data_IF_111036198237
#
_entry.id   IF_111036198237
#
_cell.length_a   1.000
_cell.length_b   1.000
_cell.length_c   1.000
_cell.angle_alpha   90.00
_cell.angle_beta   90.00
_cell.angle_gamma   90.00
#
_symmetry.space_group_name_H-M   'P 1'
#
loop_
_entity.id
_entity.type
_entity.pdbx_description
1 polymer ?
#
# COMPACT_ATOMS: atom_id res chain seq x y z
N UNK A 1 22.89 62.67 -41.95
CA UNK A 1 23.94 62.01 -41.04
C UNK A 1 23.28 60.74 -40.45
N UNK A 2 24.15 59.44 -39.73
CA UNK A 2 23.03 58.07 -39.03
C UNK A 2 22.51 59.34 -38.09
N UNK A 3 21.25 58.34 -37.79
CA UNK A 3 20.56 58.45 -36.77
C UNK A 3 19.85 57.44 -36.19
N UNK A 4 20.30 57.30 -34.91
CA UNK A 4 19.40 56.01 -33.89
C UNK A 4 18.26 56.62 -33.06
N UNK A 5 17.08 56.22 -33.44
CA UNK A 5 16.09 56.46 -32.83
C UNK A 5 15.44 55.34 -32.10
N UNK A 6 15.25 55.11 -30.70
CA UNK A 6 14.63 53.97 -30.02
C UNK A 6 13.51 54.12 -28.94
N UNK A 7 12.59 53.24 -29.62
CA UNK A 7 11.24 53.63 -29.45
C UNK A 7 10.43 52.35 -28.47
N UNK A 8 9.80 52.45 -27.15
CA UNK A 8 9.89 51.36 -26.17
C UNK A 8 7.96 51.12 -26.35
N UNK A 9 7.54 49.88 -26.91
CA UNK A 9 6.20 49.84 -26.63
C UNK A 9 5.83 48.81 -26.14
N UNK A 10 4.69 48.47 -24.82
CA UNK A 10 4.13 47.46 -24.78
C UNK A 10 2.09 47.68 -24.87
N UNK A 11 1.91 46.49 -25.64
CA UNK A 11 0.81 46.23 -25.97
C UNK A 11 0.12 45.61 -24.44
N UNK A 12 -1.03 46.42 -24.64
CA UNK A 12 -1.96 46.21 -23.51
C UNK A 12 -3.26 44.80 -23.40
N UNK A 13 -3.17 44.20 -24.79
CA UNK A 13 -3.12 42.59 -24.90
C UNK A 13 -2.26 41.52 -25.78
N UNK A 14 -2.92 40.70 -25.95
CA UNK A 14 -2.10 39.77 -26.59
C UNK A 14 -1.82 39.66 -27.81
N UNK A 15 -0.58 40.16 -28.06
CA UNK A 15 -0.26 39.86 -29.76
C UNK A 15 0.19 38.37 -30.08
N UNK A 16 -1.12 38.46 -31.55
CA UNK A 16 -0.75 37.12 -32.08
C UNK A 16 -0.10 37.57 -33.36
N UNK A 17 -0.15 38.47 -33.85
CA UNK A 17 0.55 39.12 -35.04
C UNK A 17 1.18 40.36 -35.20
N UNK A 18 2.17 40.14 -35.77
CA UNK A 18 2.55 41.83 -36.09
C UNK A 18 2.99 41.78 -37.51
N UNK A 19 2.57 42.65 -38.20
CA UNK A 19 2.75 43.25 -40.01
C UNK A 19 3.04 44.49 -39.75
N UNK A 20 3.97 44.29 -40.91
CA UNK A 20 5.06 44.92 -41.61
C UNK A 20 3.74 45.71 -42.30
N UNK A 21 3.21 47.32 -42.31
CA UNK A 21 2.50 48.46 -43.17
C UNK A 21 3.79 49.44 -43.64
N UNK A 22 3.86 49.53 -44.85
CA UNK A 22 5.03 50.47 -45.48
C UNK A 22 4.02 51.74 -45.26
N UNK A 23 4.72 52.79 -44.61
CA UNK A 23 4.71 54.16 -43.92
C UNK A 23 5.48 55.17 -45.25
N UNK A 24 4.44 55.77 -46.01
CA UNK A 24 5.16 56.92 -46.82
C UNK A 24 6.06 57.50 -46.40
N UNK A 25 7.11 57.76 -46.83
CA UNK A 25 8.45 58.56 -46.33
C UNK A 25 9.42 57.93 -46.74
N UNK A 26 11.00 58.45 -45.96
CA UNK A 26 12.21 57.88 -46.76
C UNK A 26 12.56 56.51 -46.08
N UNK A 27 11.39 55.70 -45.39
CA UNK A 27 11.56 53.95 -44.92
C UNK A 27 12.14 53.17 -45.64
N UNK A 28 12.65 52.20 -45.33
CA UNK A 28 13.10 50.78 -45.63
C UNK A 28 11.62 50.27 -46.44
N UNK A 29 12.00 49.64 -47.36
CA UNK A 29 10.90 48.70 -48.35
C UNK A 29 10.56 47.75 -47.17
N UNK A 30 11.31 47.31 -45.98
CA UNK A 30 11.28 46.08 -45.31
C UNK A 30 12.36 46.22 -44.09
N UNK A 31 11.63 45.41 -42.82
CA UNK A 31 11.86 45.89 -41.82
C UNK A 31 13.01 44.60 -41.27
N UNK A 32 13.81 44.24 -39.91
CA UNK A 32 14.32 43.33 -39.66
C UNK A 32 13.91 43.51 -38.10
N UNK A 33 13.50 42.08 -38.23
CA UNK A 33 13.25 41.91 -36.58
C UNK A 33 13.60 40.64 -35.74
N UNK A 34 14.36 41.07 -34.42
CA UNK A 34 14.44 40.20 -33.78
C UNK A 34 13.56 39.69 -32.79
N UNK A 35 13.62 38.69 -32.34
CA UNK A 35 13.02 37.81 -31.34
C UNK A 35 13.46 37.50 -29.82
N UNK A 36 13.19 37.88 -29.16
CA UNK A 36 13.63 37.30 -27.79
C UNK A 36 12.37 36.51 -26.74
N UNK A 37 13.00 35.16 -27.43
CA UNK A 37 11.96 34.16 -26.78
C UNK A 37 12.43 33.82 -25.24
N UNK A 38 10.92 33.73 -24.77
CA UNK A 38 11.03 33.71 -23.18
C UNK A 38 10.12 32.66 -22.97
N UNK A 39 10.64 31.30 -23.54
CA UNK A 39 9.92 29.64 -23.17
C UNK A 39 9.65 29.55 -21.60
N UNK A 40 9.99 30.04 -20.77
CA UNK A 40 9.58 30.10 -19.38
C UNK A 40 8.12 30.94 -19.56
N UNK A 41 7.80 32.18 -19.88
CA UNK A 41 6.78 32.51 -20.05
C UNK A 41 5.56 32.03 -21.25
N UNK A 42 6.24 31.42 -22.27
CA UNK A 42 5.18 30.76 -23.51
C UNK A 42 6.27 30.61 -24.36
N UNK A 43 6.55 28.82 -24.95
CA UNK A 43 7.00 28.40 -26.43
C UNK A 43 5.78 28.84 -27.46
N UNK A 44 6.46 29.45 -27.84
CA UNK A 44 5.76 30.17 -29.66
C UNK A 44 6.82 30.06 -30.94
N UNK A 45 6.27 29.38 -31.90
CA UNK A 45 6.56 29.33 -32.93
C UNK A 45 6.10 30.32 -33.86
N UNK A 46 7.24 31.20 -34.57
CA UNK A 46 7.05 31.70 -35.76
C UNK A 46 6.82 31.54 -36.64
N UNK A 47 5.52 32.20 -37.39
CA UNK A 47 5.35 31.99 -38.97
C UNK A 47 5.23 33.18 -39.77
N UNK A 48 4.89 32.87 -40.98
CA UNK A 48 4.65 34.09 -41.50
C UNK A 48 6.15 35.15 -41.93
N UNK A 49 7.04 35.07 -41.26
CA UNK A 49 7.95 35.91 -41.60
C UNK A 49 9.35 35.37 -41.77
N UNK A 50 9.99 35.32 -42.78
CA UNK A 50 11.74 35.04 -43.52
C UNK A 50 12.65 34.92 -42.44
N UNK A 51 13.37 34.14 -42.07
CA UNK A 51 14.16 33.87 -41.24
C UNK A 51 15.89 34.32 -41.79
N UNK A 52 16.83 34.95 -40.70
CA UNK A 52 17.68 35.72 -41.50
C UNK A 52 18.91 34.90 -40.52
N UNK A 53 20.25 34.88 -41.13
CA UNK A 53 21.41 35.55 -40.33
C UNK A 53 21.50 36.69 -39.47
N UNK A 54 21.49 36.77 -38.53
CA UNK A 54 21.76 38.29 -37.60
C UNK A 54 23.20 38.94 -38.07
N UNK A 55 24.54 37.67 -38.33
CA UNK A 55 25.73 38.53 -38.78
C UNK A 55 24.94 38.91 -40.46
N UNK A 56 23.97 38.67 -41.65
CA UNK A 56 24.17 39.84 -42.39
C UNK A 56 23.51 40.71 -42.38
N UNK A 57 22.86 41.13 -41.12
CA UNK A 57 22.49 42.25 -40.96
C UNK A 57 22.95 43.45 -39.98
N UNK A 58 22.28 44.27 -39.82
CA UNK A 58 23.17 45.95 -39.08
C UNK A 58 22.30 46.04 -37.50
N UNK A 59 21.96 44.79 -37.13
CA UNK A 59 21.15 44.68 -36.10
C UNK A 59 22.25 44.61 -34.99
N UNK A 60 21.86 46.09 -34.41
CA UNK A 60 22.72 46.30 -32.56
C UNK A 60 23.82 45.11 -32.15
N UNK A 61 24.47 45.03 -31.76
CA UNK A 61 25.06 43.50 -31.07
C UNK A 61 24.11 43.43 -30.02
N UNK A 62 23.81 43.91 -29.25
CA UNK A 62 22.63 43.16 -28.09
C UNK A 62 21.31 42.08 -28.56
N UNK A 63 21.35 42.62 -29.79
CA UNK A 63 20.41 41.37 -30.73
C UNK A 63 20.79 40.14 -31.52
N UNK A 64 22.37 40.16 -31.99
CA UNK A 64 23.00 39.47 -32.79
C UNK A 64 22.77 37.71 -32.27
N UNK A 65 22.43 37.97 -31.09
CA UNK A 65 22.27 36.26 -30.52
C UNK A 65 20.89 35.99 -30.50
N UNK A 66 19.68 36.47 -31.26
CA UNK A 66 18.29 36.60 -31.09
C UNK A 66 17.83 35.89 -32.23
N UNK A 67 16.95 34.88 -32.93
CA UNK A 67 16.32 34.95 -33.96
C UNK A 67 15.95 35.69 -34.65
N UNK A 68 16.33 36.25 -36.19
CA UNK A 68 16.24 37.38 -36.66
C UNK A 68 15.40 37.12 -38.00
N UNK A 69 14.66 37.74 -38.20
CA UNK A 69 13.21 38.14 -39.06
C UNK A 69 13.83 38.95 -40.30
N UNK A 70 13.42 38.61 -41.57
CA UNK A 70 13.41 39.69 -42.71
C UNK A 70 11.68 40.09 -42.52
N UNK A 71 10.96 41.01 -42.60
CA UNK A 71 9.80 40.89 -42.76
C UNK A 71 8.88 42.26 -44.02
N UNK A 72 8.40 41.78 -45.14
CA UNK A 72 8.70 42.73 -46.59
C UNK A 72 7.01 42.85 -46.62
N UNK A 73 6.39 43.69 -47.56
CA UNK A 73 4.86 44.57 -47.53
C UNK A 73 4.30 43.20 -47.74
N UNK A 74 3.11 42.86 -46.54
CA UNK A 74 2.27 42.51 -46.53
C UNK A 74 2.35 41.00 -46.19
N UNK A 75 4.10 41.04 -45.35
CA UNK A 75 3.96 39.78 -44.55
C UNK A 75 4.10 40.26 -43.22
N UNK A 76 4.24 39.48 -42.25
CA UNK A 76 3.73 39.81 -40.77
C UNK A 76 4.51 38.29 -40.23
N UNK A 77 5.15 38.93 -38.91
CA UNK A 77 5.24 37.50 -37.71
C UNK A 77 4.15 37.19 -36.80
N UNK A 78 3.33 35.93 -37.54
CA UNK A 78 2.74 35.04 -36.31
C UNK A 78 3.17 34.67 -35.39
N UNK A 79 2.53 34.68 -33.99
CA UNK A 79 3.07 33.51 -32.86
C UNK A 79 2.20 32.87 -32.44
N UNK A 80 2.28 31.83 -33.34
CA UNK A 80 1.89 30.13 -32.79
C UNK A 80 2.16 29.89 -31.66
N UNK A 81 1.48 30.15 -30.70
CA UNK A 81 1.71 29.45 -29.01
C UNK A 81 1.31 27.94 -29.40
N UNK A 82 2.77 27.26 -28.88
CA UNK A 82 2.88 25.94 -28.71
C UNK A 82 2.58 25.47 -27.41
N UNK A 83 2.57 26.20 -26.33
CA UNK A 83 2.51 25.95 -24.83
C UNK A 83 2.98 27.46 -24.20
N UNK A 84 1.65 27.60 -23.25
CA UNK A 84 1.65 29.06 -22.38
C UNK A 84 2.70 28.43 -21.30
N UNK A 85 3.26 29.33 -20.52
CA UNK A 85 4.15 28.60 -19.35
C UNK A 85 3.22 28.13 -18.38
N UNK A 86 4.51 27.58 -17.05
CA UNK A 86 3.65 26.58 -16.27
C UNK A 86 2.15 25.83 -16.20
N UNK A 87 2.52 24.88 -17.31
CA UNK A 87 1.36 23.42 -17.03
C UNK A 87 1.02 23.64 -15.66
N UNK A 88 -0.39 23.88 -15.44
CA UNK A 88 -1.18 23.40 -14.13
C UNK A 88 -1.55 22.07 -13.63
N UNK A 89 -0.91 21.14 -14.18
CA UNK A 89 -0.87 19.93 -14.31
C UNK A 89 0.53 18.94 -13.94
N UNK A 90 1.55 19.52 -13.77
CA UNK A 90 2.45 18.75 -12.95
C UNK A 90 2.53 18.48 -11.74
N UNK A 91 1.87 17.51 -11.51
CA UNK A 91 1.47 16.62 -10.64
C UNK A 91 2.53 16.67 -8.95
N UNK A 92 2.38 17.72 -8.64
CA UNK A 92 3.14 18.10 -7.16
C UNK A 92 3.57 16.32 -6.46
N UNK A 93 4.98 15.61 -6.20
CA UNK A 93 5.10 14.14 -5.65
C UNK A 93 4.15 14.63 -4.51
N UNK A 94 3.48 14.42 -4.18
CA UNK A 94 3.11 13.76 -2.81
C UNK A 94 3.09 11.72 -2.81
N UNK A 95 3.59 11.47 -1.95
CA UNK A 95 3.54 10.19 -1.62
C UNK A 95 2.94 9.93 -0.34
N UNK A 96 2.10 8.98 0.29
CA UNK A 96 1.32 8.68 1.48
C UNK A 96 1.71 7.41 1.41
N UNK A 97 1.92 7.18 3.32
CA UNK A 97 1.88 5.82 3.93
C UNK A 97 1.02 5.77 4.68
N UNK A 98 0.31 4.29 4.55
CA UNK A 98 -1.41 4.63 5.25
C UNK A 98 -1.36 3.52 6.11
N UNK A 99 -1.88 3.45 6.96
CA UNK A 99 -1.92 2.09 8.10
C UNK A 99 -3.58 2.39 8.84
N UNK A 100 -4.42 0.93 8.50
CA UNK A 100 -5.80 0.58 8.56
C UNK A 100 -5.48 -0.21 9.78
N UNK A 101 -6.63 0.04 10.87
CA UNK A 101 -6.77 -1.17 11.56
C UNK A 101 -8.43 -0.81 11.42
N UNK A 102 -8.52 -2.64 10.55
CA UNK A 102 -9.82 -3.41 10.57
C UNK A 102 -10.62 -3.14 12.09
N UNK A 103 -11.98 -3.23 12.70
CA UNK A 103 -12.53 -3.62 13.75
C UNK A 103 -12.66 -5.25 13.74
N UNK A 104 -12.52 -5.00 14.95
CA UNK A 104 -13.32 -6.86 15.70
C UNK A 104 -14.40 -7.18 14.80
N UNK A 105 -14.98 -6.46 14.96
CA UNK A 105 -16.62 -6.44 14.44
C UNK A 105 -16.85 -6.59 12.57
N UNK A 106 -15.47 -5.99 11.89
CA UNK A 106 -15.66 -5.86 10.66
C UNK A 106 -16.70 -4.49 10.46
N UNK A 107 -16.36 -3.79 11.26
CA UNK A 107 -17.85 -2.37 10.70
C UNK A 107 -16.85 -1.36 10.36
N UNK A 108 -15.63 -1.01 9.79
CA UNK A 108 -14.76 -0.30 9.22
C UNK A 108 -13.24 -0.06 9.72
N UNK A 109 -12.70 0.77 9.49
CA UNK A 109 -11.48 1.14 9.92
C UNK A 109 -11.20 2.43 10.95
N UNK A 110 -10.29 2.18 11.67
CA UNK A 110 -9.50 2.98 11.92
C UNK A 110 -8.00 3.04 10.87
N UNK A 111 -7.89 4.80 11.00
CA UNK A 111 -6.56 5.27 9.69
C UNK A 111 -5.34 5.88 10.24
N UNK A 112 -4.48 5.63 9.54
CA UNK A 112 -3.50 6.51 9.76
C UNK A 112 -2.71 6.76 8.99
N UNK A 113 -2.63 8.49 8.16
CA UNK A 113 -1.82 8.57 6.97
C UNK A 113 -0.74 9.36 7.56
N UNK A 114 0.17 8.91 6.46
CA UNK A 114 1.58 9.92 6.42
C UNK A 114 1.39 10.44 5.14
N UNK A 115 1.41 11.52 5.00
CA UNK A 115 1.26 12.17 3.77
C UNK A 115 2.78 13.30 3.61
N UNK A 116 3.95 12.78 2.83
CA UNK A 116 4.87 13.56 2.63
C UNK A 116 5.18 14.06 1.29
N UNK A 117 5.72 14.98 0.88
CA UNK A 117 6.52 15.66 -0.42
C UNK A 117 6.48 16.96 -0.10
N UNK A 118 6.65 17.63 -1.35
CA UNK A 118 6.60 19.34 -1.86
C UNK A 118 5.71 19.83 -2.42
N UNK A 119 4.73 20.50 -1.76
CA UNK A 119 3.86 21.56 -2.76
C UNK A 119 4.58 22.91 -3.10
N UNK A 120 3.94 23.34 -4.45
CA UNK A 120 4.65 24.17 -4.86
C UNK A 120 4.11 25.90 -4.61
N UNK A 121 2.39 25.43 -4.85
CA UNK A 121 1.44 26.47 -3.87
C UNK A 121 0.59 26.27 -2.81
N UNK A 122 0.26 27.21 -2.51
CA UNK A 122 -0.77 26.79 -0.99
C UNK A 122 -2.03 26.25 -1.53
N UNK A 123 -2.46 25.33 -1.42
CA UNK A 123 -3.63 24.32 -1.16
C UNK A 123 -4.71 23.52 -0.19
N UNK A 124 -5.85 23.50 -0.34
CA UNK A 124 -6.43 22.89 0.66
C UNK A 124 -6.50 20.97 0.35
N UNK A 125 -6.47 20.08 1.47
CA UNK A 125 -6.68 18.79 1.30
C UNK A 125 -7.55 18.52 1.96
N UNK A 126 -8.78 17.54 1.06
CA UNK A 126 -9.87 17.24 1.69
C UNK A 126 -10.25 15.61 1.39
N UNK A 127 -10.36 15.39 3.18
CA UNK A 127 -10.64 14.27 2.97
C UNK A 127 -11.89 13.37 2.07
N UNK A 128 -11.41 12.24 1.72
CA UNK A 128 -12.82 11.80 0.77
C UNK A 128 -14.08 11.60 1.24
N UNK A 129 -14.87 11.26 0.31
CA UNK A 129 -15.96 10.91 0.91
C UNK A 129 -16.05 9.20 1.79
N UNK A 130 -17.00 9.21 2.87
CA UNK A 130 -17.05 8.13 3.23
C UNK A 130 -15.78 8.66 4.84
N UNK A 131 -15.05 8.82 4.84
CA UNK A 131 -13.48 9.60 5.64
C UNK A 131 -13.95 10.27 6.64
N UNK A 132 -14.24 10.09 7.76
CA UNK A 132 -14.43 10.97 8.93
C UNK A 132 -13.07 11.60 9.18
N UNK A 133 -12.32 12.77 8.73
CA UNK A 133 -11.04 13.42 9.18
C UNK A 133 -11.17 13.54 10.86
N UNK A 134 -10.37 13.37 12.05
CA UNK A 134 -10.81 13.45 13.19
C UNK A 134 -9.14 14.23 13.68
N UNK A 135 -8.14 14.19 13.08
CA UNK A 135 -6.72 14.67 13.83
C UNK A 135 -6.10 14.79 12.62
N UNK A 136 -5.53 15.94 12.46
CA UNK A 136 -4.29 16.41 11.72
C UNK A 136 -3.50 17.06 12.39
N UNK A 137 -1.87 16.77 12.04
CA UNK A 137 -0.80 17.19 12.48
C UNK A 137 0.30 17.99 11.20
N UNK A 138 0.79 18.81 10.94
CA UNK A 138 1.77 18.81 9.75
C UNK A 138 3.05 19.60 10.88
N UNK A 139 4.01 18.66 10.53
CA UNK A 139 5.79 19.05 11.26
C UNK A 139 5.39 18.72 12.73
N UNK A 140 4.48 18.24 13.47
CA UNK A 140 4.16 17.62 14.96
C UNK A 140 3.19 18.77 15.32
N UNK A 141 2.73 19.69 14.53
CA UNK A 141 2.32 21.17 15.26
C UNK A 141 0.52 20.24 14.60
N UNK A 142 -0.53 20.69 15.35
CA UNK A 142 -1.80 20.31 15.44
C UNK A 142 -2.79 21.25 14.03
N UNK A 143 -3.47 20.71 13.66
CA UNK A 143 -4.27 21.70 12.16
C UNK A 143 -5.41 21.86 12.91
N UNK A 144 -5.91 22.90 12.22
CA UNK A 144 -7.66 22.73 12.56
C UNK A 144 -8.32 22.76 11.30
N UNK A 145 -9.21 21.22 11.23
CA UNK A 145 -9.77 20.94 10.36
C UNK A 145 -11.35 21.51 10.13
N UNK A 146 -11.30 22.25 9.00
CA UNK A 146 -12.63 22.72 9.02
C UNK A 146 -13.11 22.24 7.66
N UNK A 147 -14.37 22.82 7.05
CA UNK A 147 -15.29 22.27 5.94
C UNK A 147 -15.72 23.06 4.95
N UNK A 148 -15.52 22.77 3.77
CA UNK A 148 -15.53 23.37 2.47
C UNK A 148 -16.70 23.00 1.98
N UNK A 149 -17.09 23.45 0.88
CA UNK A 149 -17.67 23.63 -0.68
C UNK A 149 -19.19 23.01 -0.79
N UNK A 150 -19.66 22.72 -1.43
CA UNK A 150 -21.05 22.19 -1.51
C UNK A 150 -21.10 21.13 -0.79
N UNK A 151 -19.85 20.08 -0.77
CA UNK A 151 -20.08 18.52 0.05
C UNK A 151 -19.75 18.75 1.20
N UNK A 152 -19.63 19.84 2.17
CA UNK A 152 -18.77 20.13 3.25
C UNK A 152 -18.02 19.10 3.81
N UNK A 153 -16.68 19.08 2.66
CA UNK A 153 -15.54 17.98 3.02
C UNK A 153 -14.93 18.66 3.92
N UNK A 154 -14.28 17.78 5.27
CA UNK A 154 -13.56 18.13 6.36
C UNK A 154 -12.23 17.82 5.39
N UNK A 155 -11.48 18.95 5.93
CA UNK A 155 -9.90 19.02 5.24
C UNK A 155 -9.06 20.35 5.87
N UNK A 156 -7.82 20.41 5.73
CA UNK A 156 -7.16 21.16 5.85
C UNK A 156 -6.25 22.08 4.91
N UNK A 157 -5.45 23.54 5.60
CA UNK A 157 -4.98 24.00 4.57
C UNK A 157 -3.58 24.04 4.69
N UNK A 158 -3.23 23.86 3.09
CA UNK A 158 -1.69 23.46 3.16
C UNK A 158 -1.11 24.39 2.50
N UNK A 159 0.37 25.14 3.26
CA UNK A 159 1.36 25.82 2.71
C UNK A 159 2.23 25.11 1.32
N UNK A 160 2.98 26.01 0.64
CA UNK A 160 3.70 25.81 -0.47
C UNK A 160 4.63 25.31 0.43
N UNK A 161 6.06 24.36 0.17
CA UNK A 161 6.79 23.92 0.84
C UNK A 161 6.93 22.49 0.75
N UNK A 162 7.76 22.13 1.88
CA UNK A 162 7.99 20.62 2.17
C UNK A 162 6.51 20.32 2.77
N UNK A 163 6.52 19.19 2.69
CA UNK A 163 5.20 18.57 3.33
C UNK A 163 5.57 17.64 4.08
N UNK A 164 4.89 17.48 5.66
CA UNK A 164 4.83 16.28 6.39
C UNK A 164 3.85 16.14 6.95
N UNK A 165 2.60 15.91 6.95
CA UNK A 165 1.17 15.42 7.68
C UNK A 165 0.86 14.30 7.97
N UNK A 166 0.64 14.26 9.15
CA UNK A 166 -0.39 13.21 9.76
C UNK A 166 -1.43 12.95 9.96
N UNK A 167 -1.93 12.34 9.94
CA UNK A 167 -3.45 12.68 10.12
C UNK A 167 -4.50 11.28 10.31
N UNK A 168 -5.72 11.22 11.61
CA UNK A 168 -6.10 10.30 11.71
C UNK A 168 -7.42 10.21 11.82
N UNK A 169 -8.11 9.31 11.17
CA UNK A 169 -9.32 9.33 9.88
C UNK A 169 -9.85 8.19 10.75
N UNK A 170 -11.64 8.10 10.36
CA UNK A 170 -12.27 7.23 10.42
C UNK A 170 -13.00 6.99 9.46
N UNK A 171 -13.10 5.50 8.68
CA UNK A 171 -13.81 4.75 7.80
C UNK A 171 -14.46 4.03 8.17
N UNK A 172 -16.65 3.89 8.07
CA UNK A 172 -17.34 3.44 8.16
C UNK A 172 -17.81 3.02 7.32
N UNK A 173 -18.34 1.68 7.29
CA UNK A 173 -19.17 1.07 6.76
C UNK A 173 -18.95 -0.45 5.98
N UNK A 174 -18.62 -0.81 5.22
CA UNK A 174 -18.16 -2.01 3.93
C UNK A 174 -16.56 -1.99 4.40
N UNK A 175 -16.16 -2.70 5.25
CA UNK A 175 -15.04 -2.96 5.33
C UNK A 175 -14.44 -3.68 3.79
N UNK A 176 -14.95 -4.24 2.93
CA UNK A 176 -14.93 -4.87 1.22
C UNK A 176 -14.15 -3.82 0.46
N UNK A 177 -14.82 -2.64 0.13
CA UNK A 177 -14.62 -1.39 -0.53
C UNK A 177 -14.40 -0.32 0.27
N UNK A 178 -13.04 0.10 0.28
CA UNK A 178 -12.54 1.08 1.19
C UNK A 178 -11.87 2.61 -0.12
N UNK A 179 -11.58 3.04 -0.24
CA UNK A 179 -10.54 4.15 -0.54
C UNK A 179 -9.43 4.19 -0.74
N UNK A 180 -8.36 3.59 -1.73
CA UNK A 180 -7.17 3.39 -1.69
C UNK A 180 -6.61 4.56 -0.62
N UNK A 181 -5.94 5.83 -1.39
CA UNK A 181 -5.80 7.08 -0.60
C UNK A 181 -7.18 7.42 0.68
N UNK A 182 -8.05 7.50 0.04
CA UNK A 182 -8.98 8.16 1.26
C UNK A 182 -9.10 9.65 1.49
N UNK A 183 -8.21 10.41 0.46
CA UNK A 183 -8.42 12.06 0.10
C UNK A 183 -8.67 12.24 -1.28
N UNK A 184 -9.40 13.47 -1.20
CA UNK A 184 -10.01 13.93 -2.47
C UNK A 184 -8.24 14.53 -3.32
N UNK A 185 -7.55 13.77 -3.36
CA UNK A 185 -6.40 13.88 -4.31
C UNK A 185 -5.66 12.96 -4.60
N UNK A 186 -4.84 12.77 -6.05
CA UNK A 186 -4.02 12.16 -6.52
C UNK A 186 -3.01 11.84 -5.54
N UNK A 187 -2.05 10.70 -5.25
CA UNK A 187 -0.64 10.09 -5.13
C UNK A 187 0.06 9.71 -6.17
N UNK A 188 1.75 10.32 -6.14
CA UNK A 188 2.55 9.61 -6.93
C UNK A 188 3.08 7.86 -6.22
N UNK A 189 3.18 8.17 -4.87
CA UNK A 189 3.68 7.13 -4.28
C UNK A 189 2.41 6.79 -3.06
N UNK A 190 1.93 5.48 -3.25
CA UNK A 190 1.07 4.92 -2.16
C UNK A 190 1.66 3.77 -1.66
N UNK A 191 1.45 3.18 -0.69
CA UNK A 191 2.20 2.20 0.49
C UNK A 191 1.30 1.74 1.43
N UNK A 192 0.75 0.98 1.59
CA UNK A 192 0.29 1.03 3.11
C UNK A 192 -0.02 -0.51 4.12
N UNK A 193 -0.08 -0.66 4.98
CA UNK A 193 -0.40 -1.69 6.29
C UNK A 193 -2.11 -2.06 6.78
N UNK A 194 -2.57 -3.32 6.40
CA UNK A 194 -3.68 -3.71 6.75
C UNK A 194 -2.98 -4.90 8.15
N UNK A 195 -3.65 -3.82 9.03
CA UNK A 195 -3.79 -4.49 10.42
C UNK A 195 -5.34 -5.14 10.30
N UNK A 196 -5.13 -6.48 10.70
CA UNK A 196 -6.13 -7.26 10.73
C UNK A 196 -6.00 -8.04 12.57
N UNK A 197 -7.46 -8.01 13.12
CA UNK A 197 -7.73 -8.74 14.37
C UNK A 197 -7.57 -9.76 14.62
N UNK A 198 -7.90 -10.59 15.45
CA UNK A 198 -7.56 -11.86 15.82
C UNK A 198 -8.76 -12.84 14.87
N UNK A 199 -8.60 -13.42 14.13
CA UNK A 199 -9.57 -14.55 13.23
C UNK A 199 -9.77 -13.74 12.32
N UNK A 200 -9.32 -12.72 11.67
CA UNK A 200 -9.38 -11.89 10.35
C UNK A 200 -8.39 -12.73 9.45
N UNK A 201 -8.94 -12.75 8.75
CA UNK A 201 -7.37 -12.92 7.19
C UNK A 201 -7.82 -12.69 6.24
N UNK A 202 -6.70 -12.03 5.60
CA UNK A 202 -6.79 -10.74 3.72
C UNK A 202 -6.61 -12.56 3.19
N UNK A 203 -7.64 -13.01 2.29
CA UNK A 203 -8.01 -13.76 0.74
C UNK A 203 -7.36 -13.04 -0.38
N UNK A 204 -7.46 -12.29 -0.79
CA UNK A 204 -7.04 -11.38 -1.68
C UNK A 204 -7.51 -10.02 -1.58
N UNK A 205 -6.69 -8.83 -2.35
CA UNK A 205 -6.83 -7.88 -2.68
C UNK A 205 -6.84 -7.52 -3.89
N UNK A 206 -8.12 -6.15 -4.29
CA UNK A 206 -7.96 -5.76 -5.81
C UNK A 206 -8.10 -4.40 -6.04
N UNK A 207 -7.48 -3.63 -6.60
CA UNK A 207 -7.06 -2.31 -6.59
C UNK A 207 -5.36 -1.94 -6.37
N UNK A 208 -4.96 -2.70 -5.87
CA UNK A 208 -3.72 -2.88 -5.10
C UNK A 208 -2.79 -3.76 -6.98
N UNK A 209 -1.61 -3.62 -6.44
CA UNK A 209 -0.54 -3.87 -7.82
C UNK A 209 0.10 -4.87 -6.91
N UNK A 210 0.53 -5.08 -5.50
CA UNK A 210 0.25 -6.04 -4.68
C UNK A 210 0.43 -6.17 -2.97
N UNK A 211 -0.35 -7.24 -2.81
CA UNK A 211 -0.76 -7.48 -1.48
C UNK A 211 -0.33 -8.59 -1.00
N UNK A 212 0.63 -8.35 0.58
CA UNK A 212 1.47 -9.86 1.14
C UNK A 212 1.12 -9.70 2.83
N UNK A 213 1.02 -10.44 3.36
CA UNK A 213 0.37 -12.11 3.07
C UNK A 213 -0.95 -12.39 2.40
N UNK A 214 -1.48 -12.74 1.57
CA UNK A 214 -2.48 -13.58 1.07
C UNK A 214 -3.02 -14.44 1.06
N UNK A 215 -4.05 -15.36 0.87
CA UNK A 215 -3.95 -16.56 0.47
C UNK A 215 -4.15 -17.13 -0.89
N UNK A 216 -4.18 -16.38 -1.75
CA UNK A 216 -4.30 -16.62 -3.41
C UNK A 216 -2.59 -16.07 -3.55
N UNK A 217 -1.86 -15.02 -2.59
CA UNK A 217 -0.41 -15.16 -3.01
C UNK A 217 0.75 -16.18 -2.36
N UNK A 218 0.24 -16.69 -1.40
CA UNK A 218 0.84 -18.14 -0.71
C UNK A 218 0.89 -19.07 -1.62
N UNK A 219 0.43 -19.45 -2.69
CA UNK A 219 0.86 -20.51 -3.61
C UNK A 219 2.21 -20.07 -4.40
N UNK A 220 2.84 -20.72 -4.30
CA UNK A 220 4.21 -20.95 -5.33
C UNK A 220 3.29 -21.37 -6.62
N UNK A 221 4.27 -21.85 -7.78
CA UNK A 221 4.17 -22.44 -9.17
C UNK A 221 4.36 -23.88 -8.74
N UNK A 222 5.48 -24.23 -7.69
CA UNK A 222 5.98 -25.58 -6.90
C UNK A 222 4.74 -26.11 -5.92
N UNK A 223 3.88 -25.65 -5.55
CA UNK A 223 3.06 -25.95 -4.18
C UNK A 223 1.60 -26.52 -5.67
N UNK A 224 1.49 -25.40 -6.46
CA UNK A 224 0.73 -25.78 -7.33
C UNK A 224 0.86 -27.30 -7.91
N UNK A 225 1.95 -27.24 -8.53
CA UNK A 225 2.85 -28.73 -8.94
C UNK A 225 2.49 -29.72 -7.94
N UNK A 226 3.15 -29.57 -6.55
CA UNK A 226 3.09 -30.69 -5.63
C UNK A 226 1.72 -30.93 -5.26
N UNK A 227 1.07 -30.20 -5.30
CA UNK A 227 -0.75 -30.34 -4.73
C UNK A 227 -1.73 -31.51 -5.76
N UNK A 228 -1.07 -30.80 -7.02
CA UNK A 228 -2.06 -31.61 -8.09
C UNK A 228 -0.81 -32.40 -8.18
N UNK A 229 -0.14 -33.08 -8.45
CA UNK A 229 0.59 -34.41 -8.43
C UNK A 229 0.26 -35.36 -6.94
N UNK A 230 0.20 -34.93 -6.24
CA UNK A 230 -0.28 -35.71 -4.78
C UNK A 230 -1.76 -36.25 -5.23
N UNK A 231 -2.89 -35.33 -5.90
CA UNK A 231 -4.13 -35.24 -5.73
C UNK A 231 -3.94 -36.45 -6.71
N UNK A 232 -3.55 -36.30 -7.87
CA UNK A 232 -3.67 -37.44 -9.03
C UNK A 232 -3.07 -38.77 -8.21
N UNK A 233 -2.01 -38.81 -7.44
CA UNK A 233 -1.56 -40.03 -7.23
C UNK A 233 -2.67 -40.53 -5.84
N UNK A 234 -3.16 -39.87 -5.46
CA UNK A 234 -4.40 -40.54 -4.55
C UNK A 234 -5.60 -41.07 -5.64
N UNK A 235 -5.73 -39.83 -6.40
CA UNK A 235 -7.00 -40.43 -7.47
C UNK A 235 -6.35 -42.17 -8.10
N UNK A 236 -5.02 -41.94 -8.28
CA UNK A 236 -4.94 -43.19 -9.36
C UNK A 236 -4.51 -44.60 -8.34
N UNK A 237 -4.81 -44.31 -7.16
CA UNK A 237 -4.43 -45.20 -6.36
C UNK A 237 -5.44 -45.56 -5.20
N UNK A 238 -6.23 -44.68 -4.84
CA UNK A 238 -7.58 -44.98 -4.15
C UNK A 238 -8.92 -44.49 -5.28
N UNK A 239 -9.04 -43.94 -6.21
CA UNK A 239 -10.16 -43.78 -7.11
C UNK A 239 -10.48 -42.28 -7.01
N UNK A 240 -11.76 -42.12 -7.27
CA UNK A 240 -11.84 -40.49 -7.82
C UNK A 240 -12.87 -40.11 -6.56
N UNK A 241 -13.16 -40.14 -5.47
CA UNK A 241 -13.85 -40.06 -4.87
C UNK A 241 -12.78 -39.64 -3.45
N UNK A 242 -11.57 -40.61 -3.45
CA UNK A 242 -10.50 -40.03 -2.40
C UNK A 242 -9.60 -39.25 -3.31
N UNK A 243 -9.52 -39.12 -4.60
CA UNK A 243 -9.22 -38.07 -4.84
C UNK A 243 -9.44 -36.70 -5.39
N UNK A 244 -10.87 -37.01 -4.92
CA UNK A 244 -11.51 -35.78 -4.98
C UNK A 244 -11.45 -34.68 -3.83
N UNK A 245 -11.95 -35.89 -2.54
CA UNK A 245 -11.53 -35.59 -0.68
C UNK A 245 -9.99 -35.14 -0.93
N UNK A 246 -8.99 -35.92 -1.13
CA UNK A 246 -7.26 -35.20 -1.69
C UNK A 246 -7.61 -34.13 -1.97
N UNK A 247 -8.10 -34.22 -3.30
CA UNK A 247 -7.88 -32.49 -3.92
C UNK A 247 -8.34 -31.26 -3.12
N UNK A 248 -9.62 -31.67 -2.18
CA UNK A 248 -10.21 -30.55 -1.40
C UNK A 248 -8.97 -30.68 0.24
N UNK A 249 -8.54 -31.58 0.33
CA UNK A 249 -7.77 -31.59 1.45
C UNK A 249 -6.99 -30.38 1.29
N UNK A 250 -5.86 -30.52 -0.19
CA UNK A 250 -4.62 -30.16 -0.09
C UNK A 250 -4.91 -29.19 -0.60
N UNK A 251 -5.97 -28.49 -1.35
CA UNK A 251 -6.43 -27.17 -1.85
C UNK A 251 -6.63 -26.05 -0.59
N UNK A 252 -6.92 -26.69 0.48
CA UNK A 252 -7.26 -26.13 2.00
C UNK A 252 -6.39 -25.92 3.08
N UNK A 253 -5.48 -27.05 3.10
CA UNK A 253 -4.42 -27.19 3.63
C UNK A 253 -3.22 -26.92 3.47
N UNK A 254 -2.53 -26.95 1.89
CA UNK A 254 -1.19 -27.10 1.56
C UNK A 254 -0.57 -25.69 1.64
N UNK A 255 -1.26 -24.20 1.55
CA UNK A 255 -0.28 -22.98 1.96
C UNK A 255 -0.58 -22.59 3.77
N UNK A 256 -1.09 -23.79 4.50
CA UNK A 256 -1.25 -23.19 5.97
C UNK A 256 0.46 -23.53 6.68
N UNK A 257 0.62 -23.01 7.79
CA UNK A 257 2.53 -23.23 8.18
C UNK A 257 1.84 -24.62 8.94
N UNK A 258 2.98 -25.57 8.68
CA UNK A 258 2.95 -26.51 9.66
C UNK A 258 2.07 -27.48 8.86
N UNK A 259 1.21 -27.57 7.51
CA UNK A 259 0.41 -28.42 7.15
C UNK A 259 1.52 -29.97 6.81
N UNK A 260 0.66 -30.49 6.46
CA UNK A 260 2.27 -31.92 6.08
C UNK A 260 1.63 -32.12 4.67
N UNK A 261 2.29 -31.10 3.82
CA UNK A 261 1.85 -30.93 2.46
C UNK A 261 3.22 -31.62 1.55
N UNK A 262 4.31 -31.53 1.71
CA UNK A 262 4.83 -32.51 0.70
C UNK A 262 5.19 -33.96 1.53
N UNK A 263 4.91 -34.01 2.67
CA UNK A 263 5.46 -35.75 3.28
C UNK A 263 4.16 -36.97 2.94
N UNK A 264 2.83 -36.09 2.24
CA UNK A 264 2.28 -36.71 1.33
C UNK A 264 3.01 -37.87 0.30
N UNK A 265 4.00 -36.99 -0.08
CA UNK A 265 4.50 -37.82 -1.64
C UNK A 265 5.41 -38.60 -1.68
N UNK A 266 6.04 -38.27 -0.26
CA UNK A 266 6.45 -39.88 0.50
C UNK A 266 5.60 -41.30 0.92
N UNK A 267 5.05 -40.90 1.66
CA UNK A 267 3.99 -41.70 1.56
C UNK A 267 2.88 -42.42 0.76
N UNK A 268 3.18 -41.81 -0.63
CA UNK A 268 2.32 -42.22 -1.67
C UNK A 268 3.45 -43.00 -2.64
N UNK A 269 4.47 -42.23 -2.96
CA UNK A 269 5.56 -43.39 -3.06
C UNK A 269 5.52 -44.87 -2.51
N UNK A 270 6.11 -44.83 -1.42
CA UNK A 270 5.97 -45.92 -0.56
C UNK A 270 4.61 -46.92 -0.54
N UNK A 271 3.45 -46.48 -0.65
CA UNK A 271 2.44 -47.25 -1.08
C UNK A 271 2.40 -47.81 -2.46
N UNK A 272 2.62 -47.14 -3.54
CA UNK A 272 2.93 -47.32 -4.53
C UNK A 272 3.74 -48.34 -4.67
N UNK A 273 5.06 -47.99 -4.35
CA UNK A 273 5.84 -49.71 -4.59
C UNK A 273 5.60 -50.68 -3.90
N UNK A 274 4.53 -50.47 -2.75
CA UNK A 274 4.57 -51.81 -2.11
C UNK A 274 3.32 -52.01 -2.43
N UNK A 275 2.44 -51.65 -4.01
CA UNK A 275 1.59 -52.48 -4.31
C UNK A 275 1.81 -52.84 -5.34
N UNK A 276 2.95 -51.77 -6.01
CA UNK A 276 3.87 -52.38 -7.56
C UNK A 276 4.52 -54.07 -7.01
N UNK A 277 5.21 -53.97 -6.17
CA UNK A 277 5.41 -55.30 -5.73
C UNK A 277 4.90 -56.43 -5.14
N UNK A 278 3.89 -56.35 -4.51
CA UNK A 278 3.11 -56.94 -3.97
C UNK A 278 2.24 -58.00 -4.85
N UNK A 279 2.16 -57.76 -6.13
CA UNK A 279 1.27 -58.26 -7.30
C UNK A 279 1.92 -59.32 -7.45
N UNK A 280 2.53 -59.97 -7.68
CA UNK A 280 3.20 -61.14 -7.65
C UNK A 280 3.93 -62.32 -7.42
N UNK A 281 3.56 -63.42 -7.27
CA UNK A 281 3.62 -64.80 -6.77
C UNK A 281 5.04 -65.33 -7.29
N UNK A 282 5.98 -64.93 -6.71
CA UNK A 282 7.17 -65.68 -6.94
C UNK A 282 8.16 -65.74 -5.94
N UNK A 283 8.84 -66.43 -5.36
CA UNK A 283 9.33 -66.99 -4.15
C UNK A 283 11.02 -66.53 -4.23
N UNK A 284 11.48 -65.74 -4.06
CA UNK A 284 13.14 -65.47 -3.65
C UNK A 284 13.29 -64.96 -2.52
N UNK A 285 14.17 -65.38 -1.74
CA UNK A 285 14.81 -64.88 -0.22
C UNK A 285 15.12 -63.50 -0.69
N UNK A 286 15.90 -62.92 -1.84
CA UNK A 286 16.40 -61.65 -1.58
C UNK A 286 14.72 -60.72 -1.67
N UNK A 287 14.05 -61.02 -2.68
CA UNK A 287 12.81 -60.09 -2.51
C UNK A 287 12.23 -59.77 -1.23
N UNK A 288 12.26 -60.79 -0.23
CA UNK A 288 11.80 -60.70 1.31
C UNK A 288 12.02 -59.57 1.62
N UNK A 289 13.47 -59.38 1.75
CA UNK A 289 14.16 -58.29 2.49
C UNK A 289 13.90 -56.81 1.99
N UNK A 290 13.74 -56.81 0.48
CA UNK A 290 13.30 -55.58 -0.24
C UNK A 290 11.92 -55.11 0.13
N UNK A 291 11.09 -56.38 0.49
CA UNK A 291 9.75 -56.01 0.52
C UNK A 291 9.26 -55.71 1.84
N UNK A 292 10.33 -55.92 2.63
CA UNK A 292 10.33 -55.38 4.22
C UNK A 292 10.65 -53.80 4.20
N UNK A 293 11.96 -53.73 3.59
CA UNK A 293 12.32 -52.20 3.63
C UNK A 293 11.18 -51.11 2.84
N UNK A 294 10.58 -51.65 1.86
CA UNK A 294 9.65 -50.77 1.49
C UNK A 294 8.50 -50.72 2.43
N UNK A 295 7.84 -52.05 3.14
CA UNK A 295 6.98 -51.98 3.86
C UNK A 295 7.48 -51.12 4.98
N UNK A 296 8.60 -50.88 5.83
CA UNK A 296 8.89 -50.01 6.81
C UNK A 296 9.22 -48.58 6.23
N UNK A 297 8.96 -48.33 5.10
CA UNK A 297 9.91 -46.96 4.86
C UNK A 297 8.19 -46.22 4.21
N UNK A 298 7.40 -46.73 3.96
CA UNK A 298 5.76 -46.67 4.13
C UNK A 298 5.50 -46.48 5.51
N UNK A 299 5.66 -47.40 6.10
CA UNK A 299 5.20 -46.72 7.96
C UNK A 299 6.04 -45.54 8.37
N UNK A 300 7.03 -45.81 8.26
CA UNK A 300 7.84 -44.11 8.63
C UNK A 300 7.07 -43.05 7.79
N UNK A 301 6.96 -43.29 6.65
CA UNK A 301 6.10 -41.90 5.99
C UNK A 301 4.87 -41.79 6.47
N UNK A 302 4.21 -42.88 6.58
CA UNK A 302 2.64 -42.95 7.14
C UNK A 302 2.67 -42.04 8.59
N UNK A 303 3.49 -42.73 9.35
CA UNK A 303 3.99 -42.32 10.76
C UNK A 303 4.72 -40.67 10.82
N UNK A 304 5.52 -40.23 9.88
CA UNK A 304 5.72 -38.82 9.65
C UNK A 304 4.68 -37.76 9.38
N UNK A 305 3.68 -38.30 8.11
CA UNK A 305 2.52 -37.41 7.94
C UNK A 305 1.15 -37.36 9.64
N UNK A 306 1.49 -38.62 9.81
CA UNK A 306 0.51 -38.57 11.12
C UNK A 306 1.34 -37.70 12.28
N UNK A 307 2.21 -37.77 12.62
CA UNK A 307 3.29 -36.50 13.37
C UNK A 307 3.07 -35.51 12.97
N UNK A 308 3.49 -35.36 12.26
CA UNK A 308 3.27 -33.76 11.36
C UNK A 308 1.35 -32.80 11.57
N UNK A 309 0.27 -33.77 11.16
CA UNK A 309 -0.67 -34.00 10.87
C UNK A 309 -1.39 -33.84 12.15
N UNK A 310 -1.24 -34.35 13.40
CA UNK A 310 -1.88 -33.89 15.00
C UNK A 310 -1.71 -32.89 15.80
N UNK A 311 -0.80 -32.12 15.25
CA UNK A 311 0.00 -30.73 16.07
C UNK A 311 -0.81 -29.97 15.57
N UNK A 312 -1.29 -29.96 13.65
CA UNK A 312 -1.44 -28.98 12.91
C UNK A 312 -3.06 -28.92 13.18
N UNK A 313 -3.38 -30.40 13.08
CA UNK A 313 -5.22 -30.48 13.40
C UNK A 313 -5.56 -29.32 14.84
N UNK A 314 -4.56 -29.88 16.23
CA UNK A 314 -4.65 -29.30 17.29
C UNK A 314 -5.21 -27.87 17.18
N UNK A 315 -3.46 -27.53 16.42
CA UNK A 315 -3.45 -25.86 16.45
C UNK A 315 -4.70 -25.31 15.64
N UNK A 316 -5.50 -26.03 14.51
CA UNK A 316 -6.62 -25.54 13.55
C UNK A 316 -7.45 -25.48 14.62
N UNK A 317 -8.08 -26.91 15.54
CA UNK A 317 -9.33 -26.53 16.48
C UNK A 317 -8.91 -25.22 17.40
N UNK A 318 -7.32 -25.22 17.97
CA UNK A 318 -7.72 -24.46 19.10
C UNK A 318 -7.65 -22.56 18.12
N UNK A 319 -7.64 -22.56 17.13
CA UNK A 319 -7.38 -21.28 16.87
C UNK A 319 -9.00 -21.19 16.03
N UNK A 320 -9.55 -21.85 15.70
CA UNK A 320 -10.96 -21.97 15.27
C UNK A 320 -11.77 -21.80 16.75
N UNK A 321 -11.40 -22.46 17.75
CA UNK A 321 -12.32 -22.02 19.22
C UNK A 321 -11.55 -20.81 19.87
N UNK A 322 -10.69 -20.31 19.91
CA UNK A 322 -9.76 -19.48 20.44
C UNK A 322 -8.52 -18.62 19.13
N UNK A 323 -9.78 -17.21 18.22
CA UNK A 323 -9.16 -16.53 17.43
C UNK A 323 -7.88 -16.02 18.49
N UNK A 324 -8.16 -15.57 19.54
CA UNK A 324 -7.02 -14.79 19.93
C UNK A 324 -5.57 -15.51 20.52
N UNK A 325 -6.03 -16.61 20.47
CA UNK A 325 -4.56 -17.67 20.83
C UNK A 325 -3.55 -17.99 19.60
N UNK A 326 -3.96 -17.09 18.01
CA UNK A 326 -3.50 -17.90 16.66
C UNK A 326 -1.76 -17.39 16.88
N UNK A 327 -1.10 -16.18 17.96
CA UNK A 327 0.46 -15.73 17.99
C UNK A 327 0.64 -16.47 19.76
N UNK A 328 -0.36 -16.61 20.40
CA UNK A 328 0.46 -16.84 21.63
C UNK A 328 1.47 -17.98 22.09
N UNK A 329 2.09 -18.45 20.92
CA UNK A 329 3.52 -19.22 21.41
C UNK A 329 4.74 -18.73 20.74
N UNK A 330 4.29 -17.44 20.03
CA UNK A 330 5.95 -16.64 19.74
C UNK A 330 5.51 -15.40 20.52
N UNK A 331 5.06 -14.99 21.22
CA UNK A 331 5.34 -13.56 21.96
C UNK A 331 5.26 -13.94 23.81
N UNK A 332 5.83 -15.35 23.66
CA UNK A 332 6.73 -15.44 24.84
C UNK A 332 8.31 -14.87 25.23
N UNK A 333 9.05 -14.93 24.09
CA UNK A 333 10.22 -14.56 23.88
C UNK A 333 10.36 -13.33 23.26
N UNK A 334 9.58 -11.66 22.52
CA UNK A 334 9.82 -10.79 22.54
C UNK A 334 9.63 -9.58 23.26
N UNK A 335 10.78 -9.43 24.42
CA UNK A 335 10.56 -8.27 25.17
C UNK A 335 10.25 -7.01 24.88
N UNK A 336 9.52 -6.57 24.62
CA UNK A 336 9.03 -5.42 24.08
C UNK A 336 9.39 -4.04 24.41
N UNK A 337 10.78 -3.53 23.50
CA UNK A 337 11.68 -2.39 24.41
C UNK A 337 10.80 -1.41 24.64
N UNK A 338 9.82 -0.74 24.17
CA UNK A 338 9.02 0.36 24.38
C UNK A 338 7.91 0.11 25.40
N UNK A 339 8.32 -1.15 26.22
CA UNK A 339 7.75 -1.59 27.31
C UNK A 339 8.08 -0.59 28.74
N UNK A 340 9.41 -0.32 28.32
CA UNK A 340 10.55 0.04 29.27
C UNK A 340 10.73 2.11 29.78
N UNK A 341 9.41 2.76 28.70
CA UNK A 341 9.11 3.82 28.76
C UNK A 341 8.02 4.70 30.01
N UNK A 342 7.62 3.11 30.32
CA UNK A 342 6.02 3.47 30.48
C UNK A 342 6.86 3.30 32.53
N UNK A 343 7.98 3.65 33.14
CA UNK A 343 7.80 3.09 34.65
C UNK A 343 6.81 4.77 34.76
N UNK A 344 5.95 4.19 35.97
CA UNK A 344 5.30 5.38 36.89
C UNK A 344 6.25 6.74 37.12
N UNK A 345 5.85 7.66 37.22
CA UNK A 345 6.56 8.79 38.18
C UNK A 345 6.33 8.19 39.44
N UNK A 346 7.66 7.77 39.53
CA UNK A 346 8.10 7.33 40.53
C UNK A 346 7.54 8.74 42.06
N UNK A 347 6.27 8.64 42.61
CA UNK A 347 6.05 9.74 43.64
C UNK A 347 7.00 9.92 44.57
N UNK A 348 7.66 11.42 44.10
CA UNK A 348 9.01 12.24 45.27
C UNK A 348 7.71 12.58 45.99
N UNK A 349 8.29 12.11 47.45
CA UNK A 349 7.31 12.71 48.64
C UNK A 349 7.65 13.87 48.85
N UNK A 350 6.74 14.62 48.57
CA UNK A 350 6.60 16.71 49.07
C UNK A 350 6.06 16.10 50.60
N UNK A 351 7.12 16.09 50.99
CA UNK A 351 7.24 16.26 52.16
C UNK A 351 8.98 16.68 53.42
N UNK A 352 9.33 18.17 52.38
CA UNK A 352 10.33 18.51 53.28
C UNK A 352 10.93 20.16 52.80
N UNK A 353 9.91 20.36 51.69
CA UNK A 353 10.30 21.60 51.10
C UNK A 353 9.51 22.46 52.16
N UNK A 354 8.14 22.85 52.95
CA UNK A 354 7.51 23.41 53.58
C UNK A 354 7.97 23.81 55.23
N UNK A 355 8.96 23.18 55.39
CA UNK A 355 10.09 23.94 57.21
C UNK A 355 11.11 24.72 56.50
N UNK A 356 11.71 25.05 55.24
CA UNK A 356 12.78 26.10 55.31
C UNK A 356 12.55 27.35 54.49
N UNK A 357 11.31 27.55 54.22
CA UNK A 357 10.92 28.97 53.71
C UNK A 357 10.64 29.90 54.95
N UNK A 358 11.39 29.89 56.19
CA UNK A 358 10.65 31.01 57.16
C UNK A 358 11.99 31.48 57.28
N UNK A 359 13.31 31.37 56.47
CA UNK A 359 14.24 32.19 57.31
C UNK A 359 15.23 32.55 56.59
N UNK A 360 15.10 33.60 55.69
CA UNK A 360 15.82 34.95 54.75
C UNK A 360 15.33 36.26 54.62
N UNK A 361 16.42 37.25 54.83
CA UNK A 361 15.34 38.40 54.59
C UNK A 361 15.92 38.83 53.59
N UNK A 362 15.68 40.37 52.96
CA UNK A 362 15.07 40.84 51.34
C UNK A 362 16.25 41.80 50.94
N UNK A 363 16.82 41.35 50.07
CA UNK A 363 17.96 42.33 48.84
C UNK A 363 17.41 42.28 47.98
N UNK A 364 18.14 43.20 47.69
CA UNK A 364 17.11 44.92 46.56
C UNK A 364 16.93 44.24 44.68
N UNK A 365 16.19 44.72 44.11
CA UNK A 365 15.57 44.30 42.97
C UNK A 365 16.30 44.75 41.95
N UNK A 366 16.79 44.00 40.53
CA UNK A 366 17.80 44.73 39.75
C UNK A 366 16.70 44.68 38.47
N UNK A 367 17.29 45.90 37.88
CA UNK A 367 16.59 47.05 36.64
C UNK A 367 16.07 46.01 35.52
N UNK A 368 15.03 46.33 35.15
CA UNK A 368 14.60 45.77 33.91
C UNK A 368 15.17 45.77 32.60
N UNK A 369 15.74 45.26 32.10
CA UNK A 369 16.06 45.11 30.90
C UNK A 369 14.78 44.41 30.03
N UNK A 370 13.84 44.81 29.34
CA UNK A 370 13.38 44.75 28.09
C UNK A 370 13.46 43.80 27.24
N UNK A 371 14.16 42.39 27.42
CA UNK A 371 14.20 41.37 26.18
C UNK A 371 13.00 40.91 26.31
N UNK A 372 12.43 41.03 24.73
CA UNK A 372 10.85 40.22 24.44
C UNK A 372 11.01 38.59 24.23
N UNK A 373 10.80 38.70 25.23
CA UNK A 373 10.20 36.86 25.78
C UNK A 373 8.74 37.07 25.08
N UNK A 374 9.26 36.10 24.02
CA UNK A 374 8.22 36.02 22.80
C UNK A 374 6.97 34.91 23.58
N UNK A 375 6.16 34.83 24.28
CA UNK A 375 5.26 33.92 25.03
C UNK A 375 4.74 33.10 23.93
N UNK A 376 5.14 32.08 23.88
CA UNK A 376 4.23 31.22 23.03
C UNK A 376 3.63 30.37 24.63
N UNK A 377 2.70 30.82 25.12
CA UNK A 377 1.96 29.80 25.67
C UNK A 377 0.96 29.29 25.30
N UNK A 378 0.87 28.05 25.24
CA UNK A 378 -0.11 27.55 24.54
C UNK A 378 -1.91 28.00 25.10
N UNK A 379 -2.59 28.43 24.41
CA UNK A 379 -3.87 29.13 24.73
C UNK A 379 -4.01 27.73 25.86
N UNK A 380 -4.85 27.69 26.94
CA UNK A 380 -5.01 26.33 27.79
C UNK A 380 -6.73 26.60 27.78
N UNK A 381 -7.26 26.84 26.77
CA UNK A 381 -9.05 27.21 25.96
C UNK A 381 -8.30 26.26 24.64
N UNK A 382 -7.34 25.97 24.04
CA UNK A 382 -7.46 25.95 22.53
C UNK A 382 -7.97 23.91 22.32
N UNK A 383 -9.06 24.14 21.55
CA UNK A 383 -10.29 22.76 21.66
C UNK A 383 -8.78 22.44 20.56
N UNK A 384 -7.89 21.25 20.91
CA UNK A 384 -7.09 19.98 20.00
C UNK A 384 -8.28 19.68 19.89
N UNK A 385 -8.61 19.19 17.82
CA UNK A 385 -9.27 17.86 17.51
C UNK A 385 -8.13 16.90 17.75
N UNK A 386 -8.85 15.67 18.59
CA UNK A 386 -7.62 14.54 19.26
C UNK A 386 -7.96 13.31 18.20
N UNK A 387 -8.41 13.41 17.28
CA UNK A 387 -9.41 12.38 16.19
C UNK A 387 -10.05 11.08 17.09
N UNK A 388 -9.90 10.09 16.15
CA UNK A 388 -10.38 8.34 16.77
C UNK A 388 -8.95 8.09 17.56
N UNK A 389 -9.13 7.14 18.77
CA UNK A 389 -7.74 6.57 19.56
C UNK A 389 -7.44 5.64 18.45
N UNK A 390 -6.25 5.52 18.12
CA UNK A 390 -5.53 4.29 17.19
C UNK A 390 -5.44 3.31 18.15
N UNK A 391 -5.52 1.87 17.77
CA UNK A 391 -5.22 0.85 18.65
C UNK A 391 -3.94 0.41 18.55
N UNK A 392 -3.57 0.16 19.47
CA UNK A 392 -1.91 0.20 19.75
C UNK A 392 -1.76 -1.92 19.47
N UNK A 393 -2.47 -2.38 19.07
CA UNK A 393 -2.83 -3.95 18.96
C UNK A 393 -1.62 -4.42 17.43
N UNK A 394 -1.61 -5.35 17.82
CA UNK A 394 -0.69 -5.87 16.40
C UNK A 394 -1.04 -7.91 16.80
N UNK A 395 -1.35 -8.22 15.77
CA UNK A 395 -1.43 -9.33 15.18
C UNK A 395 -1.13 -9.63 13.61
N UNK A 396 -2.19 -10.28 12.92
CA UNK A 396 -1.97 -10.53 11.36
C UNK A 396 -2.13 -8.54 10.52
N UNK A 397 -0.83 -8.57 9.57
CA UNK A 397 -0.89 -7.75 8.85
C UNK A 397 -0.53 -8.26 7.70
N UNK A 398 -1.04 -6.98 6.35
CA UNK A 398 -0.76 -7.46 5.25
C UNK A 398 -0.69 -5.93 4.66
N UNK A 399 0.68 -5.97 4.23
CA UNK A 399 1.61 -4.76 3.35
C UNK A 399 0.92 -4.39 1.71
N UNK A 400 0.39 -3.60 1.28
CA UNK A 400 -0.36 -3.32 -0.15
C UNK A 400 0.61 -2.11 -0.29
N UNK A 401 0.95 -2.26 -1.86
CA UNK A 401 1.93 -1.67 -2.56
C UNK A 401 1.04 -1.54 -3.79
N UNK A 402 1.15 0.05 -4.58
CA UNK A 402 1.20 0.13 -5.79
C UNK A 402 2.36 1.04 -6.16
N UNK A 403 1.98 0.69 -8.24
CA UNK A 403 3.21 0.97 -8.88
C UNK A 403 2.91 1.75 -9.29
N UNK A 404 3.31 2.96 -8.76
CA UNK A 404 3.03 4.37 -9.49
C UNK A 404 1.86 4.98 -9.05
N UNK A 405 1.41 6.18 -9.77
CA UNK A 405 0.32 7.03 -9.54
C UNK A 405 -1.11 6.08 -8.94
N UNK A 406 -1.67 6.82 -7.80
CA UNK A 406 -2.97 6.59 -7.76
C UNK A 406 -3.63 7.52 -7.46
N UNK A 407 -5.21 7.28 -8.00
CA UNK A 407 -6.26 8.01 -8.51
C UNK A 407 -7.00 8.38 -7.11
N UNK A 408 -7.19 9.88 -6.52
CA UNK A 408 -8.29 9.90 -5.80
C UNK A 408 -9.40 8.97 -5.61
N UNK A 409 -10.26 8.51 -6.79
CA UNK A 409 -11.02 7.84 -6.72
C UNK A 409 -11.25 6.27 -7.28
N UNK A 410 -9.48 6.03 -6.91
CA UNK A 410 -9.40 4.29 -7.20
C UNK A 410 -9.83 3.85 -5.72
N UNK A 411 -10.40 2.86 -5.99
CA UNK A 411 -11.31 1.83 -4.96
C UNK A 411 -10.46 0.61 -4.69
N UNK A 412 -10.47 0.21 -3.44
CA UNK A 412 -9.54 -1.21 -2.95
C UNK A 412 -10.70 -1.80 -2.45
N UNK A 413 -10.28 -3.13 -2.85
CA UNK A 413 -11.38 -3.80 -2.82
C UNK A 413 -10.53 -5.08 -1.70
N UNK A 414 -10.98 -5.55 -0.76
CA UNK A 414 -10.26 -6.55 0.33
C UNK A 414 -11.03 -7.63 0.49
N UNK A 415 -11.17 -8.93 0.39
CA UNK A 415 -11.76 -9.79 0.19
C UNK A 415 -11.26 -10.75 1.52
N UNK A 416 -11.76 -10.44 2.62
CA UNK A 416 -11.65 -10.70 4.30
C UNK A 416 -12.07 -11.97 4.46
N UNK A 417 -11.27 -12.73 5.26
CA UNK A 417 -11.96 -13.96 5.62
C UNK A 417 -12.55 -13.67 7.25
N UNK A 418 -13.66 -13.29 7.72
CA UNK A 418 -14.26 -12.99 9.17
C UNK A 418 -13.69 -14.09 9.92
N UNK A 419 -13.63 -13.83 10.65
CA UNK A 419 -13.56 -15.42 11.95
C UNK A 419 -14.98 -16.44 12.21
N UNK A 420 -15.97 -16.33 11.87
CA UNK A 420 -16.47 -17.26 11.34
C UNK A 420 -16.32 -18.24 10.38
N UNK A 421 -15.94 -17.53 8.96
CA UNK A 421 -15.78 -18.28 8.12
C UNK A 421 -14.63 -19.32 8.31
N UNK A 422 -13.25 -18.39 8.76
CA UNK A 422 -11.97 -18.89 9.22
C UNK A 422 -11.85 -20.14 10.56
N UNK A 423 -13.10 -20.22 10.90
CA UNK A 423 -13.60 -21.05 12.42
C UNK A 423 -14.17 -22.06 11.14
N UNK A 424 -14.95 -21.93 10.43
CA UNK A 424 -15.64 -23.41 9.52
C UNK A 424 -14.43 -23.80 8.43
N UNK A 425 -13.52 -23.11 7.94
CA UNK A 425 -12.19 -23.36 7.16
C UNK A 425 -11.07 -24.06 8.16
N UNK A 426 -10.94 -23.43 9.60
CA UNK A 426 -10.12 -24.86 9.88
C UNK A 426 -10.97 -25.98 10.53
N UNK A 427 -12.11 -26.06 10.71
CA UNK A 427 -13.49 -27.37 10.54
C UNK A 427 -13.15 -28.06 9.77
N UNK A 428 -13.19 -27.93 8.51
CA UNK A 428 -13.32 -28.60 7.06
C UNK A 428 -11.49 -28.74 7.03
N UNK A 429 -10.87 -28.27 7.28
CA UNK A 429 -8.78 -28.70 7.37
C UNK A 429 -9.29 -29.39 8.02
N UNK A 430 -9.49 -29.99 9.64
CA UNK A 430 -9.07 -30.62 10.19
C UNK A 430 -10.43 -32.09 9.81
N UNK A 431 -11.34 -32.21 9.61
CA UNK A 431 -12.02 -33.35 9.62
C UNK A 431 -12.07 -33.81 8.00
N UNK A 432 -11.57 -33.23 7.11
CA UNK A 432 -11.04 -33.57 5.55
C UNK A 432 -9.54 -34.17 5.94
N UNK A 433 -8.43 -33.48 6.70
CA UNK A 433 -7.45 -34.25 6.99
C UNK A 433 -7.66 -35.68 7.65
N UNK A 434 -8.79 -35.64 8.46
CA UNK A 434 -8.56 -36.98 9.31
C UNK A 434 -9.11 -38.03 8.49
N UNK A 435 -10.53 -37.52 8.06
CA UNK A 435 -10.83 -38.65 7.18
C UNK A 435 -10.33 -38.89 5.83
N UNK A 436 -8.88 -38.14 5.16
CA UNK A 436 -7.87 -38.69 4.34
C UNK A 436 -7.06 -39.61 4.64
N UNK A 437 -6.84 -38.72 6.17
CA UNK A 437 -5.82 -39.93 7.09
C UNK A 437 -6.28 -41.39 7.12
N UNK A 438 -7.56 -41.56 8.02
CA UNK A 438 -7.83 -42.91 8.23
C UNK A 438 -8.59 -43.85 6.89
N UNK A 439 -8.62 -43.20 5.98
CA UNK A 439 -9.19 -43.55 4.69
C UNK A 439 -7.85 -44.39 3.78
N UNK A 440 -6.91 -43.41 4.06
CA UNK A 440 -5.41 -43.85 3.21
C UNK A 440 -4.58 -44.85 4.22
N UNK A 441 -4.88 -44.84 5.54
CA UNK A 441 -4.13 -45.72 6.29
C UNK A 441 -5.21 -47.08 6.39
N UNK A 442 -6.39 -47.17 6.07
CA UNK A 442 -7.23 -48.34 6.63
C UNK A 442 -7.49 -49.18 5.62
N UNK A 443 -6.57 -48.79 4.36
CA UNK A 443 -6.50 -49.59 3.25
C UNK A 443 -7.64 -50.80 2.81
N UNK A 444 -8.07 -50.53 2.07
CA UNK A 444 -9.24 -50.91 1.25
C UNK A 444 -10.00 -52.04 1.71
N UNK A 445 -10.58 -51.97 3.26
CA UNK A 445 -11.48 -53.15 3.71
C UNK A 445 -12.91 -52.04 4.64
N UNK A 446 -12.76 -50.92 4.73
CA UNK A 446 -14.26 -50.14 5.30
C UNK A 446 -15.36 -49.61 4.44
N UNK A 447 -15.14 -49.32 2.65
CA UNK A 447 -15.74 -49.02 1.91
C UNK A 447 -15.90 -49.63 0.43
N UNK A 448 -15.83 -51.07 0.66
CA UNK A 448 -16.79 -51.41 -0.45
C UNK A 448 -18.13 -51.32 -0.88
N UNK A 449 -18.29 -49.99 -1.46
CA UNK A 449 -18.81 -49.36 -2.53
C UNK A 449 -18.99 -50.87 -3.53
N UNK A 450 -19.97 -51.68 -3.72
CA UNK A 450 -20.12 -53.55 -4.68
C UNK A 450 -20.85 -52.76 -5.81
N UNK A 451 -20.07 -52.23 -6.93
CA UNK A 451 -20.27 -52.53 -8.13
C UNK A 451 -20.33 -53.75 -8.82
N UNK A 452 -21.62 -54.44 -8.29
CA UNK A 452 -21.84 -55.47 -9.37
C UNK A 452 -22.04 -55.25 -10.20
N UNK A 453 -21.35 -55.73 -11.17
CA UNK A 453 -21.24 -55.98 -12.97
C UNK A 453 -22.18 -57.41 -12.69
N UNK A 454 -23.53 -57.06 -13.15
CA UNK A 454 -23.93 -58.25 -13.66
C UNK A 454 -23.84 -58.32 -14.80
N UNK A 455 -23.27 -59.41 -15.26
CA UNK A 455 -22.75 -60.36 -16.29
C UNK A 455 -23.96 -61.87 -16.07
N UNK A 456 -25.13 -61.71 -17.06
CA UNK A 456 -25.63 -62.94 -17.31
C UNK A 456 -26.86 -62.11 -18.50
#
# INVERSE_FOLDING_TARGET
GRWLLTVTARSAGPVERLAFDPVEGPWADREIWAFDARPALRLVQIEGASAVDPGQTRLPEDWSGMPTYVVAPGEGMTFVVKRRGESAGAAEPLSLHRQWWLDFAGTGYTVHDVVSGALRRPQRLDAAAGTDLGHVAIDGQDQFITRWGPTNALGVELRAGPLRLEADSRVEGDPVHTPAVGWNRDFHDVSGELHLPPGWRLAHARGVDAADPTWIRAWTLLDLFGALVTTVAVFQLWGLLWGLIGALTLALTWTEPGAPSWIWLAFLVGEALVRAVGSGDAEGASRRGFRWWLRVFRLAALLAVVLTSIPFMVREVRVALYPALEYAFWSVGEEDPYARGAAAPAEAPMALEDEMASARPASPKPTRSYESAVYTQPDPNARVQTGPGLPAWRWNSARLTWRGPVDRDQGLELFLLSPRVNIGLAAARTVLLGVLLLGLAGGRGLLRFRRGAAVA
#
